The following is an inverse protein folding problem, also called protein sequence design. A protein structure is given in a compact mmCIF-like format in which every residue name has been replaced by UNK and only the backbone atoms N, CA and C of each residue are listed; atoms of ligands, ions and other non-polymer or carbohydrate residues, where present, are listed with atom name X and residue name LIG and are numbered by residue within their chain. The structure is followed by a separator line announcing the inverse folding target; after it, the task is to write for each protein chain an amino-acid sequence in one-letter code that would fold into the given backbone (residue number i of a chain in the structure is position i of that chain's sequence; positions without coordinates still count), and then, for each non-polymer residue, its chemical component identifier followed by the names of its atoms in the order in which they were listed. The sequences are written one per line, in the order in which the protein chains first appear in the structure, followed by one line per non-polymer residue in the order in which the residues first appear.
data_IF_180570471737
#
_entry.id   IF_180570471737
#
_cell.length_a   1.000
_cell.length_b   1.000
_cell.length_c   1.000
_cell.angle_alpha   90.00
_cell.angle_beta   90.00
_cell.angle_gamma   90.00
#
_symmetry.space_group_name_H-M   'P 1'
#
loop_
_entity.id
_entity.type
_entity.pdbx_description
1 polymer ?
#
# COMPACT_ATOMS: atom_id res chain seq x y z
N UNK A 1 2.00 -21.38 18.48
CA UNK A 1 2.66 -20.63 17.10
C UNK A 1 3.72 -19.48 17.76
N UNK A 2 4.42 -18.19 17.44
CA UNK A 2 4.51 -16.92 17.20
C UNK A 2 3.22 -16.08 17.02
N UNK A 3 2.67 -15.33 17.52
CA UNK A 3 1.69 -14.15 16.82
C UNK A 3 2.24 -13.66 15.92
N UNK A 4 1.51 -13.65 14.49
CA UNK A 4 2.50 -13.09 13.29
C UNK A 4 2.18 -11.48 13.76
N UNK A 5 2.65 -10.34 13.71
CA UNK A 5 2.89 -9.25 13.50
C UNK A 5 1.74 -8.51 13.28
N UNK A 6 0.96 -7.71 14.24
CA UNK A 6 -0.36 -7.16 13.98
C UNK A 6 -0.09 -6.06 13.38
N UNK A 7 -0.13 -5.91 11.48
CA UNK A 7 -0.13 -4.39 11.12
C UNK A 7 -1.36 -3.74 11.27
N UNK A 8 -0.97 -2.24 11.50
CA UNK A 8 -2.23 -1.48 10.91
C UNK A 8 -3.62 -1.76 11.83
N UNK A 9 -3.31 -1.62 13.27
CA UNK A 9 -4.19 -2.27 13.93
C UNK A 9 -4.47 -0.86 14.68
N UNK A 10 -3.81 -0.03 14.48
CA UNK A 10 -3.73 1.50 15.19
C UNK A 10 -4.46 2.68 14.02
N UNK A 11 -4.41 2.01 12.78
CA UNK A 11 -4.98 2.65 11.55
C UNK A 11 -6.23 3.01 11.74
N UNK A 12 -6.80 4.24 11.59
CA UNK A 12 -8.25 4.61 11.77
C UNK A 12 -8.54 5.05 10.11
N UNK A 13 -9.99 4.92 10.17
CA UNK A 13 -10.64 5.57 8.59
C UNK A 13 -11.40 6.71 9.11
N UNK A 14 -10.91 8.05 8.60
CA UNK A 14 -11.71 8.96 8.81
C UNK A 14 -12.78 9.50 7.87
N UNK A 15 -13.00 8.81 6.75
CA UNK A 15 -13.70 9.09 5.62
C UNK A 15 -13.54 7.54 4.67
N UNK A 16 -14.11 7.43 3.69
CA UNK A 16 -14.04 6.64 2.64
C UNK A 16 -12.69 6.17 2.24
N UNK A 17 -11.80 7.19 2.11
CA UNK A 17 -10.74 7.59 1.16
C UNK A 17 -9.43 8.26 1.90
N UNK A 18 -9.84 8.29 3.47
CA UNK A 18 -8.88 9.27 3.68
C UNK A 18 -8.86 8.37 5.74
N UNK A 19 -7.14 7.95 6.15
CA UNK A 19 -7.09 7.67 7.19
C UNK A 19 -5.99 7.56 8.23
N UNK A 20 -6.35 8.18 8.79
CA UNK A 20 -5.11 8.44 10.23
C UNK A 20 -4.30 7.13 10.47
N UNK A 21 -3.00 7.37 10.50
CA UNK A 21 -2.06 6.69 10.75
C UNK A 21 -0.92 6.82 11.49
N UNK A 22 -0.86 6.21 12.40
CA UNK A 22 0.09 6.35 13.52
C UNK A 22 1.88 6.26 12.96
N UNK A 23 2.73 7.12 12.79
CA UNK A 23 3.97 7.18 12.72
C UNK A 23 4.87 5.57 12.95
N UNK A 24 4.45 4.79 14.26
CA UNK A 24 4.78 3.82 14.91
C UNK A 24 4.31 3.05 14.02
N UNK A 25 3.26 2.68 13.04
CA UNK A 25 2.92 1.69 11.91
C UNK A 25 3.16 1.73 10.77
N UNK A 26 3.58 3.07 10.50
CA UNK A 26 5.01 3.31 9.17
C UNK A 26 6.24 2.35 9.28
N UNK A 27 6.89 2.84 10.57
CA UNK A 27 7.84 2.03 10.71
C UNK A 27 7.64 0.83 11.19
N UNK A 28 6.76 0.63 11.66
CA UNK A 28 6.58 -1.25 12.26
C UNK A 28 6.43 -1.98 10.71
N UNK A 29 5.85 -1.61 9.64
CA UNK A 29 5.44 -1.91 8.69
C UNK A 29 6.42 -2.04 7.74
N UNK A 30 7.23 -0.72 7.66
CA UNK A 30 8.67 -0.90 6.72
C UNK A 30 9.69 -1.77 6.96
N UNK A 31 10.09 -2.15 9.05
CA UNK A 31 10.76 -3.18 9.22
C UNK A 31 9.75 -4.36 9.04
N UNK A 32 8.51 -4.53 8.75
CA UNK A 32 8.55 -5.92 8.53
C UNK A 32 7.99 -6.49 7.50
N UNK A 33 8.82 -5.63 6.20
CA UNK A 33 8.37 -6.12 4.67
C UNK A 33 8.15 -7.38 4.72
N UNK A 34 9.04 -8.48 4.95
CA UNK A 34 8.86 -9.87 4.50
C UNK A 34 7.60 -10.33 4.56
N UNK A 35 7.27 -9.75 5.86
CA UNK A 35 4.98 -10.51 6.34
C UNK A 35 4.82 -9.21 5.21
N UNK A 36 4.60 -8.27 5.42
CA UNK A 36 3.80 -6.83 4.38
C UNK A 36 3.79 -7.88 3.23
N UNK A 37 4.32 -8.58 2.32
CA UNK A 37 5.04 -9.04 0.86
C UNK A 37 4.09 -10.41 1.08
N UNK A 38 4.20 -11.24 2.38
CA UNK A 38 3.39 -12.36 2.33
C UNK A 38 2.42 -12.17 2.82
N UNK A 39 1.47 -11.29 2.84
CA UNK A 39 -0.21 -10.93 2.91
C UNK A 39 -0.92 -10.85 1.42
N UNK A 40 -0.14 -10.66 0.40
CA UNK A 40 -0.65 -10.40 -0.50
C UNK A 40 -0.03 -11.11 -2.29
N UNK A 41 -0.03 -11.69 -2.52
CA UNK A 41 0.47 -11.45 -4.03
C UNK A 41 0.12 -10.62 -4.71
N UNK A 42 1.77 -9.80 -5.18
CA UNK A 42 2.13 -9.31 -6.38
C UNK A 42 2.67 -9.21 -7.05
N UNK A 43 1.91 -8.90 -8.32
CA UNK A 43 2.74 -8.99 -9.60
C UNK A 43 2.46 -7.51 -10.74
N UNK A 44 3.86 -7.72 -11.39
CA UNK A 44 3.55 -5.91 -12.03
C UNK A 44 2.39 -6.19 -13.10
N UNK A 45 1.64 -5.07 -13.16
CA UNK A 45 0.77 -4.86 -14.00
C UNK A 45 0.76 -3.86 -15.55
N UNK A 46 1.04 -4.92 -16.40
CA UNK A 46 1.07 -4.48 -17.60
C UNK A 46 -0.15 -3.88 -19.17
N UNK A 47 0.40 -2.42 -19.32
CA UNK A 47 -0.59 -2.23 -20.25
C UNK A 47 0.13 -1.84 -21.79
N UNK A 48 -0.10 -2.33 -22.59
CA UNK A 48 0.73 -2.25 -23.95
C UNK A 48 1.91 -2.64 -24.14
N UNK A 49 2.71 -3.55 -23.01
CA UNK A 49 3.74 -3.60 -22.83
C UNK A 49 4.67 -2.64 -21.69
N UNK A 50 4.10 -2.17 -21.26
CA UNK A 50 4.84 -1.33 -20.25
C UNK A 50 4.06 -1.61 -18.83
N UNK A 51 4.62 -1.67 -17.86
CA UNK A 51 4.28 -1.56 -16.62
C UNK A 51 3.73 -0.81 -16.32
N UNK A 52 2.68 -0.69 -15.51
CA UNK A 52 1.49 0.49 -14.99
C UNK A 52 1.62 -0.05 -13.57
N UNK A 53 2.04 -0.07 -13.10
CA UNK A 53 1.80 -0.61 -11.25
C UNK A 53 1.89 -1.88 -10.88
N UNK A 54 1.19 -2.01 -9.98
CA UNK A 54 1.37 -3.63 -9.27
C UNK A 54 -0.16 -4.04 -9.08
N UNK A 55 -0.03 -4.71 -9.23
CA UNK A 55 -1.69 -5.61 -8.98
C UNK A 55 -1.64 -6.46 -7.78
N UNK A 56 -2.61 -6.37 -6.83
CA UNK A 56 -2.63 -7.04 -5.32
C UNK A 56 -3.97 -8.08 -5.39
N UNK A 57 -3.56 -9.46 -5.10
CA UNK A 57 -4.53 -10.11 -5.42
C UNK A 57 -4.39 -11.44 -4.15
N UNK A 58 -5.23 -12.35 -3.92
CA UNK A 58 -5.14 -13.04 -2.59
C UNK A 58 -5.14 -12.21 -1.35
N UNK A 59 -5.19 -11.59 -1.41
CA UNK A 59 -5.13 -10.39 -0.29
C UNK A 59 -5.89 -10.94 0.99
N UNK A 60 -4.81 -11.33 2.07
CA UNK A 60 -5.65 -12.14 3.33
C UNK A 60 -6.43 -10.79 4.07
N UNK A 61 -7.76 -11.87 4.58
CA UNK A 61 -8.75 -10.40 5.50
C UNK A 61 -7.86 -9.75 6.47
N UNK A 62 -7.04 -9.86 7.34
CA UNK A 62 -6.62 -8.91 7.75
C UNK A 62 -5.09 -8.80 8.27
N UNK A 63 -4.98 -8.40 6.48
CA UNK A 63 -3.53 -7.91 6.71
C UNK A 63 -3.88 -6.34 6.52
N UNK A 64 -2.32 -5.65 6.51
CA UNK A 64 -2.18 -4.54 6.26
C UNK A 64 -2.82 -3.83 5.00
N UNK A 65 -2.70 -4.70 4.11
CA UNK A 65 -3.49 -4.23 2.54
C UNK A 65 -5.23 -3.97 3.10
N UNK A 66 -5.89 -4.71 3.72
CA UNK A 66 -7.37 -4.97 4.02
C UNK A 66 -6.99 -3.64 4.84
N UNK A 67 -6.45 -2.97 5.86
CA UNK A 67 -7.03 -2.07 6.52
C UNK A 67 -7.11 -0.75 5.83
N UNK A 68 -5.78 -0.51 5.07
CA UNK A 68 -5.49 0.33 4.31
C UNK A 68 -6.81 0.89 3.31
N UNK A 69 -7.76 -0.14 2.88
CA UNK A 69 -8.98 -0.13 2.16
C UNK A 69 -8.34 -0.99 0.55
N UNK A 70 -7.60 -1.41 0.63
CA UNK A 70 -6.71 -2.11 -0.87
C UNK A 70 -7.55 -3.40 -0.99
N UNK A 71 -7.68 -3.70 -1.82
CA UNK A 71 -8.91 -5.02 -2.13
C UNK A 71 -8.50 -5.62 -3.04
N UNK A 72 -8.81 -7.10 -3.17
CA UNK A 72 -8.08 -8.03 -4.34
C UNK A 72 -8.47 -7.65 -6.03
N UNK A 73 -7.62 -7.79 -6.57
CA UNK A 73 -7.51 -7.34 -8.26
C UNK A 73 -7.23 -5.60 -8.07
N UNK A 74 -7.38 -4.25 -6.93
CA UNK A 74 -6.42 -3.24 -6.83
C UNK A 74 -5.12 -2.93 -7.57
N UNK A 75 -4.99 -1.91 -8.46
CA UNK A 75 -3.45 -2.04 -9.42
C UNK A 75 -3.12 -0.41 -8.83
N UNK A 76 -1.97 -0.65 -7.91
CA UNK A 76 -1.22 0.81 -7.27
C UNK A 76 -0.26 1.05 -8.29
N UNK A 77 -0.64 2.00 -8.76
CA UNK A 77 -0.11 2.95 -9.54
C UNK A 77 0.89 4.45 -9.60
N UNK A 78 0.26 4.59 -8.46
CA UNK A 78 1.29 5.72 -7.91
C UNK A 78 1.10 5.70 -6.36
N UNK A 79 2.23 6.40 -6.38
CA UNK A 79 2.58 6.78 -4.32
C UNK A 79 2.79 8.48 -4.31
N UNK A 80 2.38 9.08 -3.66
CA UNK A 80 2.77 10.56 -3.55
C UNK A 80 3.19 11.36 -4.95
N UNK A 81 2.68 11.08 -6.15
CA UNK A 81 2.63 11.22 -7.40
C UNK A 81 4.04 10.25 -7.95
N UNK A 82 4.50 9.86 -7.49
CA UNK A 82 5.68 8.71 -8.18
C UNK A 82 5.00 7.57 -8.54
N UNK A 83 5.18 7.30 -10.19
CA UNK A 83 4.78 6.63 -10.81
C UNK A 83 5.57 4.79 -10.08
N UNK A 84 4.83 4.38 -9.97
CA UNK A 84 5.76 2.81 -9.17
C UNK A 84 5.42 1.64 -10.25
N UNK A 85 6.22 1.78 -11.29
CA UNK A 85 6.83 0.89 -12.66
C UNK A 85 7.85 0.34 -12.65
N UNK A 86 8.46 0.10 -11.69
CA UNK A 86 9.47 -0.52 -11.74
C UNK A 86 10.14 -0.89 -9.84
N UNK A 87 10.67 -2.27 -9.26
CA UNK A 87 11.18 -2.62 -8.49
C UNK A 87 12.37 -1.21 -8.07
N UNK A 88 13.06 -0.97 -8.37
CA UNK A 88 13.54 0.79 -8.71
C UNK A 88 13.14 2.09 -7.69
N UNK A 89 11.49 2.18 -8.48
CA UNK A 89 11.06 3.16 -8.28
C UNK A 89 10.44 2.90 -6.76
N UNK A 90 10.17 1.69 -6.56
CA UNK A 90 9.45 0.99 -4.91
C UNK A 90 10.11 1.68 -4.07
N UNK A 91 11.84 0.97 -4.24
CA UNK A 91 12.63 1.39 -3.55
C UNK A 91 12.58 2.93 -3.16
N UNK A 92 12.94 3.67 -4.19
CA UNK A 92 12.87 5.70 -4.12
C UNK A 92 11.09 5.99 -3.14
N UNK A 93 10.53 5.30 -3.47
CA UNK A 93 9.15 5.50 -3.02
C UNK A 93 9.36 4.90 -1.28
N UNK A 94 9.92 3.84 -0.82
CA UNK A 94 10.09 3.44 0.47
C UNK A 94 10.60 4.15 1.48
N UNK A 95 12.06 4.97 0.46
CA UNK A 95 12.80 5.81 1.34
C UNK A 95 12.04 7.07 1.56
N UNK A 96 11.70 7.30 0.83
CA UNK A 96 10.71 8.56 0.60
C UNK A 96 9.46 8.50 1.76
N UNK A 97 8.60 7.42 2.13
CA UNK A 97 7.60 7.40 3.33
C UNK A 97 8.28 7.49 4.55
N UNK A 98 9.65 7.15 4.59
CA UNK A 98 9.91 6.95 6.18
C UNK A 98 9.71 8.50 6.97
N UNK A 99 9.95 9.31 5.88
CA UNK A 99 9.82 10.52 6.29
C UNK A 99 8.32 11.27 6.38
N UNK A 100 7.44 10.42 5.24
CA UNK A 100 6.15 11.09 4.43
C UNK A 100 5.41 11.48 6.37
N UNK A 101 4.31 13.11 5.86
CA UNK A 101 3.48 13.06 6.71
C UNK A 101 2.35 12.94 6.40
N UNK A 102 2.03 12.53 5.32
CA UNK A 102 1.09 12.79 4.14
C UNK A 102 1.46 11.31 3.04
N UNK A 103 0.52 10.57 3.06
CA UNK A 103 1.13 9.30 1.90
C UNK A 103 -0.56 9.03 1.23
N UNK A 104 -0.21 9.50 -0.24
CA UNK A 104 -1.19 9.29 -1.05
C UNK A 104 -0.92 8.28 -1.77
N UNK A 105 -1.86 7.58 -2.34
CA UNK A 105 -1.78 6.21 -3.08
C UNK A 105 -2.75 6.46 -3.91
N UNK A 106 -1.98 6.75 -5.66
CA UNK A 106 -3.65 6.10 -6.50
C UNK A 106 -3.62 4.15 -7.11
N UNK A 107 -4.99 4.14 -6.97
CA UNK A 107 -5.16 2.79 -7.10
C UNK A 107 -6.22 2.57 -8.66
N UNK A 108 -6.43 1.47 -9.56
CA UNK A 108 -6.99 1.08 -10.46
C UNK A 108 -7.62 0.13 -10.10
N UNK A 109 -9.04 0.44 -9.73
CA UNK A 109 -10.15 -0.39 -9.37
C UNK A 109 -10.93 -0.97 -10.18
N UNK A 110 -10.76 -2.37 -11.67
CA UNK A 110 -12.00 -2.42 -12.22
C UNK A 110 -12.13 -0.99 -13.33
N UNK A 111 -11.04 -0.44 -13.75
CA UNK A 111 -10.92 0.74 -14.29
C UNK A 111 -11.07 2.16 -13.87
N UNK A 112 -11.17 2.27 -12.42
CA UNK A 112 -11.97 3.52 -11.95
C UNK A 112 -10.59 4.16 -11.12
N UNK A 113 -10.36 5.05 -11.24
CA UNK A 113 -9.06 5.60 -10.56
C UNK A 113 -9.90 5.66 -9.48
N UNK A 114 -9.08 5.47 -8.11
CA UNK A 114 -9.27 5.20 -6.40
C UNK A 114 -8.05 5.96 -6.04
N UNK A 115 -8.28 7.25 -5.17
CA UNK A 115 -7.25 7.98 -4.12
C UNK A 115 -7.36 7.91 -2.86
N UNK A 116 -6.62 6.74 -2.63
CA UNK A 116 -6.98 6.89 -0.90
C UNK A 116 -5.56 7.62 -0.07
N UNK A 117 -6.14 8.78 0.60
CA UNK A 117 -4.92 9.41 1.56
C UNK A 117 -4.77 9.02 3.16
N UNK A 118 -3.39 9.28 3.39
CA UNK A 118 -2.85 8.49 4.68
C UNK A 118 -2.40 9.80 5.36
N UNK A 119 -2.85 10.53 6.68
CA UNK A 119 -2.27 11.12 7.22
C UNK A 119 -1.35 10.56 8.54
N UNK A 120 -0.24 10.56 8.43
CA UNK A 120 0.87 9.84 9.39
C UNK A 120 0.88 11.34 10.64
N UNK A 121 1.09 10.68 11.68
CA UNK A 121 0.91 11.45 13.05
C UNK A 121 2.01 11.15 13.83
#
# INVERSE_FOLDING_TARGET
APPSVALGTSIKSTSENEYEVPRAEIDKTLSNLNDVAMQARIVPAFKDGVAQGFKLFSIRPDSIYTKIGIQNGDVIKRINGYDLNSPEKALEIYSKLKEASRIDIEVDRNGTAVRKTYNVR
#
